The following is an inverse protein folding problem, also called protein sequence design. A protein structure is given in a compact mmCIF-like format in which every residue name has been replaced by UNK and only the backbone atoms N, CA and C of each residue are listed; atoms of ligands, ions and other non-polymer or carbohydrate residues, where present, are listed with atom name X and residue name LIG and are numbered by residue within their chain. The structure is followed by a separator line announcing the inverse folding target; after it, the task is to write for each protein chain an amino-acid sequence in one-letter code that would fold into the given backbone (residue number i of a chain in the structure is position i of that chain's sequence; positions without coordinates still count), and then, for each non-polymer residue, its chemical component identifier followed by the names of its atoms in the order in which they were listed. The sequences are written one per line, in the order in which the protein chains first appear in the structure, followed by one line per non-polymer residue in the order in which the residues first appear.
data_IF_352427046504
#
_entry.id   IF_352427046504
#
_cell.length_a   1.000
_cell.length_b   1.000
_cell.length_c   1.000
_cell.angle_alpha   90.00
_cell.angle_beta   90.00
_cell.angle_gamma   90.00
#
_symmetry.space_group_name_H-M   'P 1'
#
loop_
_entity.id
_entity.type
_entity.pdbx_description
1 polymer ?
#
# COMPACT_ATOMS: atom_id res chain seq x y z
N UNK A 1 9.39 24.97 -13.72
CA UNK A 1 8.39 24.01 -13.49
C UNK A 1 7.87 23.81 -14.37
N UNK A 2 7.43 22.56 -15.00
CA UNK A 2 6.43 22.39 -15.87
C UNK A 2 5.44 21.89 -15.47
N UNK A 3 4.52 22.60 -16.04
CA UNK A 3 2.82 22.14 -15.53
C UNK A 3 2.41 20.70 -15.56
N UNK A 4 2.71 20.05 -16.80
CA UNK A 4 2.75 18.51 -16.78
C UNK A 4 3.31 17.67 -15.37
N UNK A 5 4.68 18.12 -15.25
CA UNK A 5 5.55 18.30 -13.73
C UNK A 5 4.85 17.82 -12.71
N UNK A 6 4.27 19.38 -12.83
CA UNK A 6 3.19 19.60 -11.44
C UNK A 6 2.24 19.01 -10.97
N UNK A 7 1.68 18.97 -11.97
CA UNK A 7 0.46 17.88 -11.84
C UNK A 7 0.28 16.57 -11.76
N UNK A 8 1.60 15.60 -11.71
CA UNK A 8 1.76 14.55 -12.22
C UNK A 8 2.42 14.15 -10.83
N UNK A 9 3.07 15.13 -9.90
CA UNK A 9 4.04 14.95 -8.60
C UNK A 9 2.86 14.96 -7.73
N UNK A 10 1.81 16.48 -7.73
CA UNK A 10 0.77 16.96 -7.08
C UNK A 10 0.03 15.49 -6.68
N UNK A 11 -0.48 14.85 -7.69
CA UNK A 11 -1.36 13.72 -7.86
C UNK A 11 -0.66 12.31 -7.64
N UNK A 12 0.40 12.25 -8.07
CA UNK A 12 1.55 11.00 -7.12
C UNK A 12 1.29 11.38 -5.50
N UNK A 13 1.82 12.63 -4.59
CA UNK A 13 1.90 13.16 -3.28
C UNK A 13 0.91 12.29 -2.85
N UNK A 14 -0.57 13.33 -3.44
CA UNK A 14 -1.88 13.14 -2.85
C UNK A 14 -2.32 11.97 -3.22
N UNK A 15 -1.57 10.88 -3.58
CA UNK A 15 -1.75 9.32 -3.36
C UNK A 15 -1.44 8.48 -2.21
N UNK A 16 -0.08 8.41 -2.16
CA UNK A 16 1.31 8.39 -1.69
C UNK A 16 0.48 8.70 -0.09
N UNK A 17 0.05 10.18 0.07
CA UNK A 17 -0.56 10.62 1.58
C UNK A 17 -2.04 9.85 1.95
N UNK A 18 -2.78 9.33 0.98
CA UNK A 18 -4.14 8.32 1.09
C UNK A 18 -3.44 7.04 1.80
N UNK A 19 -2.38 6.77 0.82
CA UNK A 19 -1.75 5.35 1.48
C UNK A 19 -1.09 5.44 3.00
N UNK A 20 -0.32 6.35 3.55
CA UNK A 20 -0.44 6.50 4.68
C UNK A 20 -1.28 6.69 5.58
N UNK A 21 -2.27 7.63 5.41
CA UNK A 21 -3.71 7.37 6.22
C UNK A 21 -4.28 6.22 6.40
N UNK A 22 -4.62 5.66 5.20
CA UNK A 22 -5.19 4.19 5.28
C UNK A 22 -4.18 2.84 5.90
N UNK A 23 -2.73 3.19 5.98
CA UNK A 23 -2.07 2.19 6.97
C UNK A 23 -1.86 2.44 7.99
N UNK A 24 -2.04 3.74 8.25
CA UNK A 24 -2.40 4.34 9.73
C UNK A 24 -3.74 4.08 10.15
N UNK A 25 -4.87 4.03 9.79
CA UNK A 25 -6.06 4.09 9.99
C UNK A 25 -6.79 2.46 9.83
N UNK A 26 -6.47 1.58 8.89
CA UNK A 26 -7.16 1.11 8.57
C UNK A 26 -7.76 0.82 7.09
N UNK A 27 -8.50 2.46 7.21
CA UNK A 27 -9.58 2.91 5.94
C UNK A 27 -8.91 3.18 4.45
N UNK A 28 -8.90 1.67 4.12
CA UNK A 28 -8.52 1.22 2.62
C UNK A 28 -9.70 1.65 2.03
N UNK A 29 -10.76 1.96 1.86
CA UNK A 29 -11.91 2.09 1.23
C UNK A 29 -11.52 3.64 0.64
N UNK A 30 -10.77 4.62 1.16
CA UNK A 30 -10.93 6.06 1.17
C UNK A 30 -10.03 6.16 0.38
N UNK A 31 -8.60 5.01 -0.45
CA UNK A 31 -7.51 4.92 -0.80
C UNK A 31 -8.02 5.31 -2.61
N UNK A 32 -7.71 6.21 -3.04
CA UNK A 32 -8.33 6.06 -4.26
C UNK A 32 -7.81 5.67 -5.26
N UNK A 33 -8.39 5.03 -6.63
CA UNK A 33 -7.61 4.17 -7.69
C UNK A 33 -6.93 5.16 -8.61
N UNK A 34 -6.19 3.98 -9.05
CA UNK A 34 -4.86 4.46 -9.72
C UNK A 34 -5.04 4.79 -10.95
N UNK A 35 -5.08 6.12 -11.28
CA UNK A 35 -4.90 6.39 -12.96
C UNK A 35 -3.57 6.57 -13.45
N UNK A 36 -3.11 5.95 -14.51
CA UNK A 36 -1.69 6.27 -15.53
C UNK A 36 -2.04 7.91 -15.70
N UNK A 37 -0.94 8.72 -15.58
CA UNK A 37 -0.96 10.04 -16.51
C UNK A 37 -1.10 9.62 -17.87
N UNK A 38 -2.34 10.31 -18.23
CA UNK A 38 -2.87 10.46 -19.51
C UNK A 38 -2.00 11.21 -20.75
N UNK A 39 -1.32 12.73 -20.25
CA UNK A 39 -0.26 12.64 -20.89
C UNK A 39 1.40 12.77 -20.95
N UNK A 40 2.11 12.21 -22.00
CA UNK A 40 3.41 12.05 -22.06
C UNK A 40 4.45 13.16 -21.36
N UNK A 41 4.95 13.56 -20.48
CA UNK A 41 5.91 13.98 -19.84
C UNK A 41 7.73 14.36 -20.59
N UNK A 42 8.04 14.95 -20.60
CA UNK A 42 9.17 15.99 -20.99
C UNK A 42 10.05 15.21 -19.92
N UNK A 43 11.13 14.91 -20.41
CA UNK A 43 12.22 15.31 -19.20
C UNK A 43 12.44 15.71 -17.94
N UNK A 44 12.09 15.55 -16.77
CA UNK A 44 12.09 16.45 -15.48
C UNK A 44 13.08 17.47 -15.38
N UNK A 45 13.35 18.50 -14.96
CA UNK A 45 14.21 19.31 -14.27
C UNK A 45 14.64 18.72 -13.01
N UNK A 46 15.74 19.08 -12.80
CA UNK A 46 16.63 18.53 -11.56
C UNK A 46 15.91 18.47 -10.41
N UNK A 47 14.89 19.93 -10.06
CA UNK A 47 13.99 19.87 -8.84
C UNK A 47 12.90 18.98 -8.77
N UNK A 48 12.03 19.09 -10.33
CA UNK A 48 11.06 17.78 -10.31
C UNK A 48 11.75 15.99 -9.99
N UNK A 49 12.95 15.73 -10.32
CA UNK A 49 13.36 14.52 -10.16
C UNK A 49 13.88 14.31 -8.85
N UNK A 50 14.28 15.05 -8.02
CA UNK A 50 14.50 15.12 -6.69
C UNK A 50 13.03 14.78 -6.14
N UNK A 51 12.26 15.55 -6.74
CA UNK A 51 11.25 15.17 -5.87
C UNK A 51 9.94 14.35 -6.15
N UNK A 52 10.32 13.94 -7.69
CA UNK A 52 9.99 12.61 -7.56
C UNK A 52 10.94 11.55 -6.88
N UNK A 53 12.29 11.46 -6.66
CA UNK A 53 12.90 10.67 -5.96
C UNK A 53 12.03 10.29 -4.35
N UNK A 54 11.84 11.68 -3.77
CA UNK A 54 11.49 11.71 -2.41
C UNK A 54 9.92 10.99 -2.22
N UNK A 55 9.25 10.88 -3.60
CA UNK A 55 8.23 10.41 -3.45
C UNK A 55 8.21 9.13 -3.85
N UNK A 56 8.79 8.47 -4.83
CA UNK A 56 9.18 7.42 -4.77
C UNK A 56 9.84 6.30 -3.67
N UNK A 57 10.63 7.18 -2.78
CA UNK A 57 10.73 6.30 -1.61
C UNK A 57 9.90 5.93 -0.79
N UNK A 58 9.20 7.06 -0.37
CA UNK A 58 7.65 7.09 0.22
C UNK A 58 7.05 6.17 -0.03
N UNK A 59 6.17 6.28 -1.39
CA UNK A 59 5.98 4.60 -1.99
C UNK A 59 6.46 3.64 -1.46
N UNK A 60 8.03 3.46 -1.96
CA UNK A 60 8.39 2.11 -1.52
C UNK A 60 8.64 1.93 0.13
N UNK A 61 8.69 2.40 1.01
CA UNK A 61 8.26 2.63 2.54
C UNK A 61 6.52 2.39 2.70
N UNK A 62 5.54 2.41 2.23
CA UNK A 62 4.26 2.47 1.76
C UNK A 62 4.08 0.46 1.78
N UNK A 63 4.99 0.39 0.45
CA UNK A 63 5.11 -1.02 -0.10
C UNK A 63 5.66 -2.32 0.68
N UNK A 64 6.59 -1.75 1.72
CA UNK A 64 7.01 -2.34 2.65
C UNK A 64 6.08 -2.83 3.70
N UNK A 65 5.40 -1.65 4.49
CA UNK A 65 4.56 -1.53 5.48
C UNK A 65 3.59 -2.29 4.81
N UNK A 66 2.89 -2.23 3.62
CA UNK A 66 1.10 -3.25 3.41
C UNK A 66 2.45 -4.62 3.22
N UNK A 67 2.76 -5.14 2.53
CA UNK A 67 3.57 -6.53 2.66
C UNK A 67 3.57 -6.94 3.94
N UNK A 68 4.09 -6.57 4.42
CA UNK A 68 4.55 -7.30 6.15
C UNK A 68 2.66 -6.93 6.63
N UNK A 69 2.01 -6.45 6.58
CA UNK A 69 0.76 -6.62 7.27
C UNK A 69 -0.19 -7.23 6.40
N UNK A 70 0.13 -7.90 5.14
CA UNK A 70 -0.80 -9.14 5.02
C UNK A 70 0.21 -10.48 5.15
N UNK A 71 1.41 -10.39 5.76
CA UNK A 71 1.93 -11.39 6.06
C UNK A 71 1.72 -11.89 7.81
N UNK A 72 1.41 -10.49 8.46
CA UNK A 72 0.68 -10.39 9.89
C UNK A 72 -0.24 -11.32 9.51
N UNK A 73 -1.47 -10.77 8.46
CA UNK A 73 -2.71 -11.44 8.20
C UNK A 73 -2.94 -12.57 8.01
N UNK A 74 -1.60 -13.06 7.61
CA UNK A 74 -1.73 -14.38 6.55
C UNK A 74 -1.29 -15.24 7.88
N UNK A 75 -0.39 -15.01 8.70
CA UNK A 75 -0.12 -15.57 9.77
C UNK A 75 -1.46 -15.74 11.18
N UNK A 76 -2.04 -15.22 10.74
CA UNK A 76 -3.24 -14.91 12.30
C UNK A 76 -4.82 -15.96 11.35
N UNK A 77 -4.37 -16.21 9.79
CA UNK A 77 -5.50 -16.73 9.80
C UNK A 77 -4.79 -18.24 9.70
N UNK A 78 -4.18 -18.57 9.48
CA UNK A 78 -2.89 -19.51 9.50
C UNK A 78 -3.08 -20.83 10.93
N UNK A 79 -3.20 -19.83 11.83
CA UNK A 79 -3.10 -20.17 13.33
C UNK A 79 -4.55 -20.31 13.61
N UNK A 80 -5.65 -19.08 12.97
CA UNK A 80 -7.16 -19.64 13.14
C UNK A 80 -7.72 -20.98 13.05
N UNK A 81 -7.09 -21.36 11.58
CA UNK A 81 -7.16 -22.61 11.29
C UNK A 81 -6.89 -23.61 11.44
N UNK A 82 -5.40 -23.43 12.10
CA UNK A 82 -4.89 -24.92 12.95
C UNK A 82 -5.95 -25.15 14.30
N UNK A 83 -6.43 -23.51 15.27
CA UNK A 83 -7.25 -23.91 15.89
C UNK A 83 -8.65 -24.63 15.75
N UNK A 84 -9.71 -24.39 14.64
CA UNK A 84 -10.42 -24.89 14.10
C UNK A 84 -10.03 -26.26 13.83
N UNK A 85 -9.17 -26.61 13.54
CA UNK A 85 -9.08 -28.26 12.99
C UNK A 85 -8.47 -29.02 14.29
N UNK A 86 -8.13 -27.88 15.13
CA UNK A 86 -7.41 -28.95 16.32
C UNK A 86 -8.72 -29.32 17.45
N UNK A 87 -9.68 -28.16 17.40
CA UNK A 87 -11.50 -28.31 18.25
C UNK A 87 -11.92 -29.75 17.40
N UNK A 88 -11.92 -29.65 16.09
CA UNK A 88 -12.90 -30.72 15.21
C UNK A 88 -12.19 -31.84 15.55
N UNK A 89 -10.42 -32.14 15.68
CA UNK A 89 -9.95 -33.37 16.33
C UNK A 89 -10.50 -33.94 17.37
N UNK A 90 -10.77 -33.06 18.25
CA UNK A 90 -10.91 -33.14 20.26
C UNK A 90 -12.55 -33.63 20.19
N UNK A 91 -13.12 -32.91 19.10
CA UNK A 91 -14.86 -33.15 19.00
C UNK A 91 -15.20 -34.84 18.80
N UNK A 92 -14.08 -34.96 17.52
CA UNK A 92 -14.25 -36.35 16.77
C UNK A 92 -13.63 -37.37 17.60
N UNK A 93 -12.76 -37.40 18.50
CA UNK A 93 -12.29 -38.16 19.27
C UNK A 93 -13.30 -39.53 19.77
N UNK A 94 -12.75 -40.62 19.83
CA UNK A 94 -14.24 -41.43 20.36
C UNK A 94 -13.78 -41.91 21.80
N UNK A 95 -14.67 -41.91 22.86
CA UNK A 95 -14.91 -42.22 24.07
C UNK A 95 -14.37 -43.01 24.67
#
# INVERSE_FOLDING_TARGET
MSRGWALALDDFESRIEAIERALRTGAWEEVPAWSQPTERLGPPSEAEAERLRVLLSRAERCRRLMLAALERGAGRIAREQAVRRAARGYLSAPR
#
